data_IF_875883366232
#
_entry.id   IF_875883366232
#
_cell.length_a   1.000
_cell.length_b   1.000
_cell.length_c   1.000
_cell.angle_alpha   90.00
_cell.angle_beta   90.00
_cell.angle_gamma   90.00
#
_symmetry.space_group_name_H-M   'P 1'
#
loop_
_entity.id
_entity.type
_entity.pdbx_description
1 polymer ?
#
# COMPACT_ATOMS: atom_id res chain seq x y z
N UNK A 1 -5.90 -100.41 18.67
CA UNK A 1 -5.06 -99.26 18.98
C UNK A 1 -5.88 -98.05 19.74
N UNK A 2 -6.18 -97.94 21.14
CA UNK A 2 -5.53 -97.09 22.28
C UNK A 2 -6.03 -95.70 22.12
N UNK A 3 -6.84 -95.23 22.53
CA UNK A 3 -6.49 -94.54 23.97
C UNK A 3 -6.05 -93.22 23.84
N UNK A 4 -6.10 -92.05 23.91
CA UNK A 4 -7.05 -90.94 25.36
C UNK A 4 -7.64 -89.72 24.80
N UNK A 5 -8.59 -89.38 25.01
CA UNK A 5 -8.91 -88.89 26.02
C UNK A 5 -7.99 -87.93 27.17
N UNK A 6 -8.48 -86.80 27.41
CA UNK A 6 -8.31 -85.52 28.53
C UNK A 6 -8.05 -84.28 27.59
N UNK A 7 -8.28 -83.26 27.75
CA UNK A 7 -8.97 -82.80 29.15
C UNK A 7 -9.59 -81.06 28.47
N UNK A 8 -10.97 -81.12 29.28
CA UNK A 8 -11.48 -79.74 29.28
C UNK A 8 -11.09 -78.35 29.12
N UNK A 9 -11.25 -77.44 29.34
CA UNK A 9 -11.84 -76.24 30.41
C UNK A 9 -12.28 -74.76 29.15
N UNK A 10 -13.37 -74.67 30.31
CA UNK A 10 -14.26 -73.24 29.59
C UNK A 10 -13.15 -72.27 29.54
N UNK A 11 -13.24 -71.36 28.71
CA UNK A 11 -13.14 -69.91 28.77
C UNK A 11 -13.84 -68.93 28.06
N UNK A 12 -14.90 -68.04 28.95
CA UNK A 12 -15.19 -66.69 28.08
C UNK A 12 -15.21 -66.43 26.66
N UNK A 13 -16.22 -66.13 26.33
CA UNK A 13 -16.35 -65.10 25.11
C UNK A 13 -16.35 -63.45 25.80
N UNK A 14 -15.06 -63.03 25.36
CA UNK A 14 -14.47 -61.50 25.28
C UNK A 14 -14.69 -61.31 23.77
N UNK A 15 -16.09 -60.58 23.89
CA UNK A 15 -16.26 -59.49 22.59
C UNK A 15 -14.91 -58.74 22.54
N UNK A 16 -14.96 -58.98 21.07
CA UNK A 16 -13.76 -57.81 20.62
C UNK A 16 -14.73 -56.83 20.19
N UNK A 17 -14.57 -56.09 21.23
CA UNK A 17 -14.23 -54.32 20.79
C UNK A 17 -13.72 -53.88 19.93
N UNK A 18 -13.66 -53.75 18.98
CA UNK A 18 -12.46 -53.11 17.66
C UNK A 18 -12.46 -51.60 18.94
N UNK A 19 -10.98 -51.52 19.67
CA UNK A 19 -10.27 -50.19 20.05
C UNK A 19 -10.17 -49.32 19.00
N UNK A 20 -11.74 -48.54 18.81
CA UNK A 20 -11.43 -47.05 18.17
C UNK A 20 -10.12 -46.45 18.37
N UNK A 21 -9.12 -46.89 17.43
CA UNK A 21 -8.21 -45.26 17.54
C UNK A 21 -8.88 -44.45 17.01
N UNK A 22 -9.63 -43.44 18.43
CA UNK A 22 -9.86 -42.23 18.16
C UNK A 22 -8.68 -41.33 17.56
N UNK A 23 -8.37 -41.35 16.25
CA UNK A 23 -7.40 -40.01 15.58
C UNK A 23 -7.76 -38.75 16.54
N UNK A 24 -7.31 -37.93 17.26
CA UNK A 24 -7.48 -36.87 17.73
C UNK A 24 -7.08 -36.48 16.78
N UNK A 25 -7.97 -36.08 15.85
CA UNK A 25 -7.69 -34.69 14.73
C UNK A 25 -7.50 -33.81 15.01
N UNK A 26 -6.30 -33.16 15.85
CA UNK A 26 -5.58 -32.32 16.01
C UNK A 26 -6.84 -30.49 15.40
N UNK A 27 -7.79 -30.26 16.19
CA UNK A 27 -8.55 -29.06 14.79
C UNK A 27 -7.48 -28.25 14.70
N UNK A 28 -7.05 -28.36 13.48
CA UNK A 28 -6.32 -26.77 13.14
C UNK A 28 -6.66 -25.60 13.53
N UNK A 29 -5.85 -24.76 14.17
CA UNK A 29 -5.83 -23.25 14.44
C UNK A 29 -6.55 -22.69 13.43
N UNK A 30 -7.22 -21.57 13.84
CA UNK A 30 -7.91 -20.78 13.07
C UNK A 30 -6.73 -19.67 12.55
N UNK A 31 -7.37 -19.23 11.52
CA UNK A 31 -6.20 -18.32 10.58
C UNK A 31 -6.12 -16.92 11.26
N UNK A 32 -4.58 -16.44 11.64
CA UNK A 32 -4.71 -15.21 12.17
C UNK A 32 -5.04 -14.30 11.41
N UNK A 33 -5.29 -12.90 11.96
CA UNK A 33 -5.83 -11.53 11.11
C UNK A 33 -4.78 -10.40 11.41
N UNK A 34 -4.06 -9.95 10.87
CA UNK A 34 -3.09 -8.64 11.30
C UNK A 34 -3.84 -8.05 10.37
N UNK A 35 -4.89 -6.56 10.66
CA UNK A 35 -4.76 -5.15 9.72
C UNK A 35 -3.78 -4.23 10.72
N UNK A 36 -2.79 -3.67 9.65
CA UNK A 36 -2.21 -2.97 10.19
C UNK A 36 -2.09 -1.64 9.00
N UNK A 37 -2.38 -0.28 9.92
CA UNK A 37 -3.19 1.05 9.72
C UNK A 37 -2.05 1.69 9.19
N UNK A 38 -1.41 2.16 7.63
CA UNK A 38 -0.74 3.14 7.23
C UNK A 38 -0.76 4.57 6.88
N UNK A 39 -0.24 4.84 7.51
CA UNK A 39 -0.61 6.81 6.74
C UNK A 39 0.52 6.87 6.18
N UNK A 40 0.47 7.62 4.96
CA UNK A 40 1.35 8.51 4.52
C UNK A 40 1.13 9.52 3.94
N UNK A 41 1.99 10.81 4.28
CA UNK A 41 2.32 12.13 4.12
C UNK A 41 2.64 12.03 2.51
N UNK A 42 1.48 12.63 2.02
CA UNK A 42 1.96 13.17 0.19
C UNK A 42 2.91 13.72 0.08
N UNK A 43 3.31 15.24 0.70
CA UNK A 43 3.93 16.44 0.95
C UNK A 43 5.26 15.88 0.07
N UNK A 44 6.14 15.20 0.56
CA UNK A 44 7.21 15.06 -0.24
C UNK A 44 7.12 14.69 -1.56
N UNK A 45 5.71 13.74 -2.01
CA UNK A 45 5.87 13.64 -3.40
C UNK A 45 5.45 14.50 -4.42
N UNK A 46 4.46 15.74 -3.74
CA UNK A 46 3.97 16.78 -4.11
C UNK A 46 5.26 17.76 -4.39
N UNK A 47 6.44 17.87 -3.85
CA UNK A 47 7.32 18.32 -4.06
C UNK A 47 8.17 17.97 -4.83
N UNK A 48 8.42 16.37 -5.05
CA UNK A 48 8.87 16.14 -5.89
C UNK A 48 8.69 16.05 -7.34
N UNK A 49 7.33 16.09 -7.51
CA UNK A 49 6.71 16.55 -8.78
C UNK A 49 6.35 17.96 -9.03
N UNK A 50 6.78 18.94 -8.59
CA UNK A 50 6.87 20.58 -8.50
C UNK A 50 8.07 20.63 -9.37
N UNK A 51 8.44 20.03 -8.91
CA UNK A 51 10.81 19.88 -9.32
C UNK A 51 10.83 19.11 -10.60
N UNK A 52 9.74 18.71 -10.71
CA UNK A 52 10.10 17.50 -12.60
C UNK A 52 9.70 18.31 -13.38
N UNK A 53 8.75 18.97 -13.34
CA UNK A 53 7.91 19.82 -14.29
C UNK A 53 8.55 21.23 -14.34
N UNK A 54 8.91 21.43 -15.59
CA UNK A 54 8.84 22.89 -15.93
C UNK A 54 8.38 23.86 -15.42
N UNK A 55 8.55 25.46 -14.99
CA UNK A 55 7.78 26.27 -14.68
C UNK A 55 7.35 27.40 -15.62
N UNK A 56 8.51 27.04 -17.03
CA UNK A 56 8.18 27.91 -18.33
C UNK A 56 8.12 27.00 -19.51
N UNK A 57 7.27 27.54 -20.21
CA UNK A 57 6.91 27.26 -21.88
C UNK A 57 6.66 28.00 -22.72
N UNK A 58 7.99 27.69 -23.61
CA UNK A 58 7.87 28.99 -24.64
C UNK A 58 7.58 27.88 -26.02
N UNK A 59 7.33 28.71 -26.85
CA UNK A 59 7.68 28.50 -28.65
C UNK A 59 8.83 28.45 -28.81
N UNK A 60 8.84 27.06 -29.79
CA UNK A 60 10.69 27.22 -30.30
C UNK A 60 11.02 28.25 -30.79
N UNK A 61 12.23 28.35 -30.36
CA UNK A 61 13.41 29.69 -30.79
C UNK A 61 12.54 30.79 -29.96
N UNK A 62 11.50 31.02 -29.40
CA UNK A 62 11.16 32.35 -28.38
C UNK A 62 12.83 33.03 -27.81
N UNK A 63 12.85 34.14 -28.11
CA UNK A 63 12.24 35.11 -28.54
C UNK A 63 11.72 35.69 -30.09
N UNK A 64 12.74 35.11 -30.88
CA UNK A 64 13.27 35.57 -31.76
C UNK A 64 12.19 34.92 -32.68
N UNK A 65 12.24 33.50 -32.73
CA UNK A 65 11.02 32.88 -33.45
C UNK A 65 9.80 33.30 -33.82
N UNK A 66 8.80 32.60 -34.97
CA UNK A 66 8.01 32.66 -34.74
C UNK A 66 7.14 30.88 -35.01
N UNK A 67 6.74 30.15 -34.10
CA UNK A 67 5.60 29.41 -34.99
C UNK A 67 4.46 29.59 -36.26
N UNK A 68 4.66 29.09 -37.18
CA UNK A 68 3.95 29.01 -38.42
C UNK A 68 2.55 27.85 -38.09
N UNK A 69 1.55 28.19 -38.10
CA UNK A 69 0.37 27.37 -37.85
C UNK A 69 0.28 26.80 -38.99
N UNK A 70 -0.55 27.81 -40.33
CA UNK A 70 -0.87 27.55 -41.58
C UNK A 70 -0.08 28.66 -42.36
N UNK A 71 -0.65 28.74 -43.43
CA UNK A 71 0.20 29.94 -44.37
C UNK A 71 -0.38 31.09 -43.82
N UNK A 72 -1.93 31.39 -43.18
CA UNK A 72 -2.11 32.53 -42.67
C UNK A 72 -1.94 33.15 -41.04
N UNK A 73 -1.24 31.77 -40.57
CA UNK A 73 -1.51 32.72 -38.96
C UNK A 73 0.13 32.24 -38.24
N UNK A 74 0.32 32.90 -37.84
CA UNK A 74 1.96 32.70 -37.17
C UNK A 74 1.68 33.33 -35.83
N UNK A 75 2.47 32.44 -34.62
CA UNK A 75 2.03 33.27 -33.62
C UNK A 75 3.59 33.02 -32.59
N UNK A 76 3.97 33.23 -31.58
CA UNK A 76 4.85 33.41 -30.33
C UNK A 76 4.52 33.23 -29.27
N UNK A 77 4.54 32.44 -28.28
CA UNK A 77 4.15 32.56 -26.48
C UNK A 77 4.91 32.05 -25.52
N UNK A 78 4.93 32.99 -24.33
CA UNK A 78 5.55 32.59 -23.61
C UNK A 78 4.66 32.11 -22.03
N UNK A 79 4.18 30.60 -21.34
CA UNK A 79 3.44 30.26 -20.77
C UNK A 79 4.13 30.17 -19.64
N UNK A 80 4.00 31.06 -17.88
CA UNK A 80 4.45 30.43 -16.74
C UNK A 80 3.31 29.99 -15.61
N UNK A 81 3.95 28.50 -15.37
CA UNK A 81 2.76 28.37 -14.49
C UNK A 81 3.42 28.96 -12.86
N UNK A 82 2.15 28.79 -11.81
CA UNK A 82 2.40 29.14 -10.61
C UNK A 82 2.79 27.75 -9.98
N UNK A 83 3.26 27.21 -8.73
CA UNK A 83 3.64 25.99 -8.20
C UNK A 83 1.86 25.11 -8.26
N UNK A 84 1.84 24.21 -8.20
CA UNK A 84 1.24 23.18 -8.67
C UNK A 84 0.69 22.99 -7.05
N UNK A 85 -0.74 22.97 -7.16
CA UNK A 85 -1.63 22.97 -6.21
C UNK A 85 -2.24 21.36 -5.97
N UNK A 86 -1.51 20.95 -5.25
CA UNK A 86 -2.17 18.97 -4.92
C UNK A 86 -3.14 19.19 -3.73
N UNK A 87 -4.02 18.12 -4.02
CA UNK A 87 -4.70 17.73 -3.30
C UNK A 87 -5.86 15.95 -3.60
N UNK A 88 -5.39 15.39 -2.26
CA UNK A 88 -6.06 14.40 -2.65
C UNK A 88 -7.42 13.83 -1.63
N UNK A 89 -8.60 13.67 -2.51
CA UNK A 89 -10.17 13.18 -1.82
C UNK A 89 -10.61 12.25 -1.59
N UNK A 90 -10.43 10.97 -0.83
CA UNK A 90 -10.52 9.42 -1.37
C UNK A 90 -9.79 9.11 -1.99
N UNK A 91 -9.98 8.48 -3.38
CA UNK A 91 -8.95 8.07 -4.38
C UNK A 91 -8.98 8.77 -5.40
N UNK A 92 -9.53 10.26 -5.52
CA UNK A 92 -9.33 11.58 -6.50
C UNK A 92 -8.41 12.33 -5.90
N UNK A 93 -7.37 12.55 -7.13
CA UNK A 93 -6.49 13.28 -6.88
C UNK A 93 -6.66 15.07 -7.65
N UNK A 94 -6.77 15.87 -7.33
CA UNK A 94 -6.65 17.41 -7.91
C UNK A 94 -5.54 17.95 -8.22
N UNK A 95 -5.00 18.18 -9.24
CA UNK A 95 -4.49 18.93 -9.78
C UNK A 95 -4.43 20.32 -10.22
N UNK A 96 -3.64 21.33 -9.67
CA UNK A 96 -4.40 23.16 -10.12
C UNK A 96 -3.40 23.62 -10.23
N UNK A 97 -2.97 24.32 -11.07
CA UNK A 97 -2.43 25.96 -11.40
C UNK A 97 -2.92 26.86 -12.61
N UNK A 98 -2.14 28.17 -11.34
CA UNK A 98 -2.14 29.17 -12.56
C UNK A 98 -1.26 29.55 -13.60
N UNK A 99 -2.04 29.55 -14.88
CA UNK A 99 -1.03 29.66 -15.89
C UNK A 99 -0.99 31.57 -16.24
N UNK A 100 0.09 31.83 -16.00
CA UNK A 100 0.34 33.27 -16.87
C UNK A 100 0.95 33.53 -18.24
N UNK A 101 0.14 34.19 -19.12
CA UNK A 101 0.69 33.88 -20.39
C UNK A 101 0.86 35.02 -21.19
N UNK A 102 2.04 35.04 -22.07
CA UNK A 102 1.48 36.04 -23.06
C UNK A 102 1.95 35.58 -24.87
N UNK A 103 1.30 36.18 -25.76
CA UNK A 103 1.30 35.82 -26.91
C UNK A 103 1.11 36.79 -27.80
N UNK A 104 1.97 36.43 -28.69
CA UNK A 104 2.23 37.81 -30.03
C UNK A 104 1.60 36.59 -31.27
N UNK A 105 0.97 37.22 -32.45
CA UNK A 105 0.25 36.67 -33.29
C UNK A 105 0.27 37.57 -34.56
N UNK A 106 0.19 37.15 -35.42
CA UNK A 106 -0.04 38.15 -36.74
C UNK A 106 -0.31 37.66 -37.87
N UNK A 107 -0.97 37.80 -38.63
CA UNK A 107 -1.84 37.41 -39.76
C UNK A 107 -2.04 37.71 -40.71
N UNK A 108 -2.32 36.79 -42.25
CA UNK A 108 -1.84 37.54 -43.96
C UNK A 108 -2.89 36.54 -44.45
N UNK A 109 -3.11 37.29 -45.45
CA UNK A 109 -4.30 36.37 -46.69
C UNK A 109 -3.43 35.22 -46.98
N UNK A 110 -4.07 34.12 -47.49
CA UNK A 110 -3.42 33.34 -48.45
C UNK A 110 -4.57 32.37 -49.19
N UNK A 111 -4.65 32.08 -50.32
CA UNK A 111 -5.49 31.27 -51.19
C UNK A 111 -4.81 29.76 -51.31
N UNK A 112 -5.06 28.61 -50.11
CA UNK A 112 -4.18 27.40 -50.27
C UNK A 112 -2.95 27.84 -49.61
N UNK A 113 -2.08 27.40 -50.00
CA UNK A 113 -0.81 27.59 -49.60
C UNK A 113 0.23 28.81 -50.68
N UNK A 114 -0.97 29.69 -51.52
CA UNK A 114 -0.37 30.66 -51.96
C UNK A 114 -0.56 32.33 -51.23
N UNK A 115 0.37 32.64 -50.71
CA UNK A 115 0.34 34.12 -49.98
C UNK A 115 -0.08 35.40 -51.12
N UNK A 116 -1.02 36.13 -50.52
CA UNK A 116 -1.58 36.95 -50.92
C UNK A 116 -1.56 38.52 -50.60
N UNK A 117 -0.95 38.35 -49.62
CA UNK A 117 -0.39 39.73 -48.61
C UNK A 117 0.60 39.55 -47.69
N UNK A 118 1.27 40.98 -47.22
CA UNK A 118 2.29 40.89 -46.63
C UNK A 118 1.88 40.38 -44.84
N UNK A 119 2.37 40.28 -43.62
CA UNK A 119 1.94 39.89 -42.25
C UNK A 119 1.15 40.94 -41.74
N UNK A 120 0.25 41.13 -41.31
CA UNK A 120 -0.31 42.18 -40.24
C UNK A 120 0.31 42.35 -38.94
N UNK A 121 0.60 43.67 -38.45
CA UNK A 121 1.18 43.89 -37.36
C UNK A 121 1.43 43.08 -36.38
N UNK A 122 2.03 42.38 -35.71
CA UNK A 122 2.40 41.90 -34.98
C UNK A 122 1.29 42.34 -33.63
N UNK A 123 0.21 41.56 -33.56
CA UNK A 123 -0.93 41.83 -31.89
C UNK A 123 -0.27 40.98 -31.35
N UNK A 124 -0.26 41.55 -29.54
CA UNK A 124 0.52 41.24 -28.72
C UNK A 124 -0.41 41.58 -27.70
N UNK A 125 -0.48 40.76 -26.34
CA UNK A 125 -1.35 40.29 -25.26
C UNK A 125 -0.85 39.51 -24.58
N UNK A 126 -0.62 40.27 -22.93
CA UNK A 126 0.50 40.15 -22.43
C UNK A 126 2.01 40.15 -22.20
N UNK A 127 1.99 41.11 -23.43
CA UNK A 127 3.53 41.72 -23.25
C UNK A 127 3.70 43.44 -22.83
N UNK A 128 2.82 44.24 -23.19
CA UNK A 128 2.73 45.70 -22.63
C UNK A 128 1.75 45.84 -21.81
N UNK A 129 1.07 44.77 -21.46
CA UNK A 129 0.30 44.89 -20.53
C UNK A 129 0.26 43.72 -19.19
N UNK A 130 -0.29 43.90 -18.29
CA UNK A 130 -0.15 42.77 -17.53
C UNK A 130 -0.13 41.28 -18.52
N UNK A 131 0.19 40.25 -17.81
CA UNK A 131 0.90 39.09 -17.78
C UNK A 131 -1.29 38.45 -17.83
N UNK A 132 -1.87 37.43 -18.67
CA UNK A 132 -3.02 37.20 -18.74
C UNK A 132 -2.81 35.68 -18.23
N UNK A 133 -3.91 35.33 -17.57
CA UNK A 133 -4.68 34.38 -16.44
C UNK A 133 -5.48 33.32 -17.04
N UNK A 134 -4.88 32.00 -17.25
CA UNK A 134 -5.40 31.12 -16.95
C UNK A 134 -5.81 29.90 -15.85
N UNK A 135 -6.52 29.50 -15.05
CA UNK A 135 -6.70 28.34 -14.38
C UNK A 135 -6.47 27.12 -15.44
N UNK A 136 -5.91 25.89 -15.14
CA UNK A 136 -5.59 24.65 -15.78
C UNK A 136 -5.56 23.64 -14.44
N UNK A 137 -6.08 22.35 -14.66
CA UNK A 137 -6.51 21.01 -13.41
C UNK A 137 -6.68 20.14 -14.50
N UNK A 138 -6.63 19.28 -13.71
CA UNK A 138 -6.66 17.73 -13.94
C UNK A 138 -7.07 16.94 -12.99
N UNK A 139 -8.43 16.27 -12.94
CA UNK A 139 -8.54 15.09 -11.89
C UNK A 139 -8.05 13.73 -12.48
N UNK A 140 -7.33 12.94 -11.42
CA UNK A 140 -6.64 11.58 -11.36
C UNK A 140 -7.63 11.06 -10.11
N UNK A 141 -8.33 9.96 -11.00
CA UNK A 141 -8.89 8.84 -10.33
C UNK A 141 -7.77 7.18 -9.99
N UNK A 142 -7.79 6.79 -8.94
CA UNK A 142 -6.94 5.56 -8.72
C UNK A 142 -7.68 4.39 -8.98
N UNK A 143 -7.50 3.69 -9.04
CA UNK A 143 -8.20 2.32 -8.79
C UNK A 143 -6.98 1.33 -8.58
N UNK A 144 -7.40 0.30 -7.73
CA UNK A 144 -6.08 -0.60 -7.40
C UNK A 144 -7.08 -1.95 -7.59
N UNK A 145 -6.90 -2.82 -8.75
CA UNK A 145 -7.37 -3.84 -8.84
C UNK A 145 -6.95 -5.05 -8.02
N UNK A 146 -7.60 -6.53 -8.35
CA UNK A 146 -7.28 -7.22 -7.25
C UNK A 146 -5.36 -8.41 -7.85
N UNK A 147 -5.26 -8.32 -8.64
CA UNK A 147 -3.73 -8.44 -9.58
C UNK A 147 -3.02 -7.25 -9.29
N UNK A 148 -2.82 -6.31 -8.23
CA UNK A 148 -1.85 -5.45 -8.01
C UNK A 148 -1.76 -4.53 -8.86
N UNK A 149 -2.56 -4.05 -10.13
CA UNK A 149 -2.21 -3.09 -11.14
C UNK A 149 -3.27 -1.84 -10.79
N UNK A 150 -2.26 -0.30 -10.37
CA UNK A 150 -3.30 0.55 -9.98
C UNK A 150 -3.18 1.26 -11.61
N UNK A 151 -4.60 1.40 -11.46
CA UNK A 151 -5.11 1.91 -12.84
C UNK A 151 -5.30 3.62 -12.48
N UNK A 152 -4.87 4.39 -13.58
CA UNK A 152 -5.06 5.60 -12.93
C UNK A 152 -6.14 6.38 -14.34
N UNK A 153 -7.20 7.10 -14.35
CA UNK A 153 -7.68 7.35 -14.94
C UNK A 153 -7.70 9.34 -14.98
N UNK A 154 -7.51 9.69 -16.11
CA UNK A 154 -6.73 10.91 -15.92
C UNK A 154 -7.91 12.14 -16.47
N UNK A 155 -8.80 12.66 -16.18
CA UNK A 155 -9.76 13.92 -16.77
C UNK A 155 -8.87 15.29 -16.52
N UNK A 156 -9.29 15.75 -18.14
CA UNK A 156 -8.32 17.34 -17.57
C UNK A 156 -10.00 18.46 -17.63
N UNK A 157 -9.67 19.06 -16.73
CA UNK A 157 -10.87 19.87 -16.32
C UNK A 157 -10.70 21.36 -17.45
N UNK A 158 -11.74 21.56 -17.44
CA UNK A 158 -11.19 23.17 -18.98
C UNK A 158 -11.45 24.17 -18.03
N UNK A 159 -10.20 24.27 -19.14
CA UNK A 159 -9.41 25.89 -18.57
C UNK A 159 -9.99 26.78 -18.01
N UNK A 160 -10.24 27.63 -17.80
CA UNK A 160 -10.74 29.06 -17.19
C UNK A 160 -9.93 30.41 -17.56
N UNK A 161 -10.25 30.96 -18.57
CA UNK A 161 -9.32 32.59 -18.30
C UNK A 161 -10.09 33.27 -17.37
N UNK A 162 -9.40 34.13 -16.79
CA UNK A 162 -9.26 35.55 -16.09
C UNK A 162 -9.56 36.32 -16.72
N UNK A 163 -8.60 36.83 -17.50
CA UNK A 163 -8.33 37.97 -18.08
C UNK A 163 -8.98 37.71 -19.99
N UNK A 164 -9.46 38.57 -20.36
CA UNK A 164 -9.78 38.60 -22.00
C UNK A 164 -8.27 39.27 -22.84
N UNK A 165 -8.00 38.29 -23.45
CA UNK A 165 -6.97 38.74 -24.12
C UNK A 165 -7.44 39.36 -25.90
N UNK A 166 -7.34 40.75 -26.03
CA UNK A 166 -7.95 41.51 -26.93
C UNK A 166 -6.73 41.75 -27.67
N UNK A 167 -6.82 41.47 -29.11
CA UNK A 167 -5.34 41.50 -29.92
C UNK A 167 -6.02 42.41 -31.22
N UNK A 168 -4.89 43.64 -31.58
CA UNK A 168 -5.11 44.55 -32.65
C UNK A 168 -6.22 45.51 -31.85
N UNK A 169 -5.71 46.59 -33.13
CA UNK A 169 -6.13 48.22 -33.11
C UNK A 169 -8.26 47.67 -32.91
N UNK A 170 -8.64 46.83 -33.34
CA UNK A 170 -9.65 46.75 -33.59
C UNK A 170 -10.28 45.79 -32.45
N UNK A 171 -9.63 45.54 -31.26
CA UNK A 171 -10.49 45.05 -30.15
C UNK A 171 -11.10 43.53 -30.77
N UNK A 172 -10.43 42.93 -31.18
CA UNK A 172 -10.41 42.01 -31.79
C UNK A 172 -10.59 40.41 -30.65
N UNK A 173 -11.53 40.11 -29.88
CA UNK A 173 -11.19 38.72 -28.36
C UNK A 173 -10.41 37.61 -29.10
N UNK A 174 -9.33 37.26 -28.78
CA UNK A 174 -9.02 36.09 -29.35
C UNK A 174 -8.84 35.00 -28.37
N UNK A 175 -9.43 35.16 -26.93
CA UNK A 175 -9.47 34.24 -25.76
C UNK A 175 -9.61 33.05 -26.38
N UNK A 176 -11.05 32.85 -27.47
CA UNK A 176 -11.32 31.12 -27.58
C UNK A 176 -10.55 30.76 -28.23
N UNK A 177 -9.75 31.38 -29.11
CA UNK A 177 -8.51 30.67 -30.13
C UNK A 177 -7.40 30.30 -29.16
N UNK A 178 -7.09 30.98 -28.39
CA UNK A 178 -5.57 30.99 -27.54
C UNK A 178 -6.47 29.56 -26.50
N UNK A 179 -7.39 29.63 -25.85
CA UNK A 179 -7.71 28.60 -25.27
C UNK A 179 -7.86 27.19 -25.70
N UNK A 180 -8.41 27.18 -26.95
CA UNK A 180 -8.61 26.06 -27.98
C UNK A 180 -7.53 25.50 -28.43
N UNK A 181 -6.02 26.35 -28.18
CA UNK A 181 -5.03 25.84 -28.95
C UNK A 181 -4.41 25.18 -27.41
N UNK A 182 -4.50 25.84 -26.19
CA UNK A 182 -4.18 25.11 -24.54
C UNK A 182 -4.72 24.12 -24.60
N UNK A 183 -6.14 23.79 -24.66
CA UNK A 183 -6.81 22.42 -24.93
C UNK A 183 -6.34 21.49 -25.18
N UNK A 184 -6.10 21.73 -27.02
CA UNK A 184 -5.10 20.38 -27.69
C UNK A 184 -3.53 20.11 -26.74
N UNK A 185 -2.70 21.08 -26.18
CA UNK A 185 -2.00 20.86 -25.55
C UNK A 185 -2.11 20.10 -24.16
N UNK A 186 -2.88 20.63 -23.51
CA UNK A 186 -3.61 19.93 -22.83
C UNK A 186 -3.68 18.53 -22.55
N UNK A 187 -4.79 18.16 -23.62
CA UNK A 187 -5.25 16.78 -24.11
C UNK A 187 -4.02 16.02 -24.63
N UNK A 188 -3.05 16.15 -24.88
CA UNK A 188 -1.37 15.50 -25.68
C UNK A 188 -0.69 15.62 -24.06
N UNK A 189 -0.54 16.34 -23.23
CA UNK A 189 0.18 16.26 -21.93
C UNK A 189 -0.99 15.52 -20.96
N UNK A 190 -2.28 15.08 -21.27
CA UNK A 190 -3.16 13.85 -20.47
C UNK A 190 -2.94 12.88 -21.35
N UNK A 191 -2.63 12.70 -22.44
CA UNK A 191 -2.62 11.29 -22.97
C UNK A 191 -1.15 11.12 -22.89
N UNK A 192 0.30 11.82 -22.70
CA UNK A 192 1.30 11.38 -21.77
C UNK A 192 1.70 10.77 -20.60
N UNK A 193 0.43 11.44 -19.63
CA UNK A 193 0.52 11.01 -18.55
C UNK A 193 0.08 9.68 -18.45
N UNK A 194 -1.56 9.74 -19.34
CA UNK A 194 -1.77 8.43 -19.01
C UNK A 194 -0.92 7.40 -19.82
N UNK A 195 -0.22 7.37 -20.84
CA UNK A 195 0.51 6.46 -21.27
C UNK A 195 1.84 5.76 -20.19
N UNK A 196 1.99 7.13 -19.46
CA UNK A 196 2.92 6.87 -18.44
C UNK A 196 2.80 6.16 -16.95
N UNK A 197 1.42 6.70 -16.69
CA UNK A 197 1.20 6.27 -15.39
C UNK A 197 0.10 5.98 -15.08
N UNK A 198 -0.74 5.50 -16.42
CA UNK A 198 -2.52 4.81 -16.35
C UNK A 198 -2.56 3.41 -15.96
N UNK A 199 -1.61 2.65 -15.86
CA UNK A 199 -1.45 1.53 -15.22
C UNK A 199 -0.15 1.06 -15.36
N UNK A 200 0.10 1.04 -13.64
CA UNK A 200 1.41 0.72 -13.18
C UNK A 200 1.45 -0.64 -11.79
N UNK A 201 2.11 -1.68 -12.69
CA UNK A 201 1.96 -2.84 -12.34
C UNK A 201 2.75 -2.73 -10.50
N UNK A 202 1.98 -2.75 -9.52
CA UNK A 202 2.64 -2.84 -8.01
C UNK A 202 3.29 -4.97 -7.98
N UNK A 203 2.73 -5.41 -8.61
CA UNK A 203 3.10 -6.85 -8.08
C UNK A 203 4.98 -7.02 -7.83
N UNK A 204 5.94 -6.40 -8.94
CA UNK A 204 7.13 -6.66 -8.39
C UNK A 204 7.36 -5.90 -6.74
N UNK A 205 7.34 -4.75 -6.57
CA UNK A 205 7.39 -4.36 -5.57
C UNK A 205 6.76 -5.21 -4.28
N UNK A 206 5.60 -5.73 -4.75
CA UNK A 206 4.96 -6.46 -3.16
C UNK A 206 5.50 -7.77 -2.98
N UNK A 207 6.03 -8.49 -4.31
CA UNK A 207 6.55 -9.71 -3.94
C UNK A 207 7.85 -9.72 -3.46
N UNK A 208 8.56 -8.74 -3.28
CA UNK A 208 9.39 -8.04 -1.95
C UNK A 208 9.67 -8.43 -0.83
N UNK A 209 8.46 -7.13 -0.42
CA UNK A 209 8.10 -7.49 0.85
C UNK A 209 6.88 -8.96 0.89
N UNK A 210 6.55 -9.38 0.28
CA UNK A 210 6.07 -10.52 0.67
C UNK A 210 7.18 -12.26 1.09
N UNK A 211 8.01 -11.65 0.45
CA UNK A 211 9.29 -12.79 0.43
C UNK A 211 9.86 -12.37 1.96
N UNK A 212 9.67 -10.93 2.43
CA UNK A 212 10.40 -11.12 3.26
C UNK A 212 9.17 -11.45 4.07
N UNK A 213 7.81 -11.36 4.37
CA UNK A 213 7.10 -11.95 5.36
C UNK A 213 7.09 -13.74 5.23
N UNK A 214 7.70 -14.02 4.69
CA UNK A 214 7.69 -15.64 4.60
C UNK A 214 8.91 -16.29 4.81
N UNK A 215 10.22 -14.99 5.35
CA UNK A 215 11.49 -15.64 6.06
C UNK A 215 10.91 -15.81 7.61
N UNK A 216 11.84 -16.64 7.72
CA UNK A 216 11.76 -17.30 9.19
C UNK A 216 12.32 -16.57 9.71
N UNK A 217 12.12 -15.90 11.21
CA UNK A 217 12.64 -15.05 12.11
C UNK A 217 13.39 -16.32 13.38
N UNK A 218 14.43 -16.17 13.57
CA UNK A 218 15.21 -16.71 14.83
C UNK A 218 14.67 -15.70 16.18
N UNK A 219 14.16 -15.84 17.20
CA UNK A 219 14.06 -15.04 18.72
C UNK A 219 14.34 -16.48 19.41
N UNK A 220 16.05 -15.56 20.20
CA UNK A 220 16.62 -16.26 21.14
C UNK A 220 15.56 -17.13 22.32
N UNK A 221 15.86 -18.25 22.46
CA UNK A 221 15.65 -18.79 23.21
C UNK A 221 13.89 -19.60 23.45
N UNK A 222 13.06 -19.14 22.48
CA UNK A 222 11.98 -19.30 22.09
C UNK A 222 12.14 -20.58 20.78
N UNK A 223 12.71 -20.56 19.88
CA UNK A 223 12.85 -20.90 18.52
C UNK A 223 12.56 -20.36 17.43
N UNK A 224 12.18 -20.48 16.14
CA UNK A 224 12.29 -19.99 14.89
C UNK A 224 10.72 -19.83 14.85
N UNK A 225 10.66 -18.50 14.40
CA UNK A 225 9.23 -18.06 14.64
C UNK A 225 9.10 -17.98 12.65
N UNK A 226 7.54 -18.22 12.03
CA UNK A 226 6.99 -18.39 10.81
C UNK A 226 6.13 -17.92 10.77
N UNK A 227 5.63 -17.00 9.98
CA UNK A 227 4.29 -16.38 9.88
C UNK A 227 3.37 -16.97 9.05
N UNK A 228 3.98 -17.95 7.78
CA UNK A 228 3.14 -18.21 6.99
C UNK A 228 1.84 -17.58 6.43
N UNK A 229 2.24 -16.38 5.67
CA UNK A 229 1.47 -15.77 5.09
C UNK A 229 0.41 -15.80 4.14
N UNK A 230 -1.16 -16.32 3.73
CA UNK A 230 -2.07 -17.21 3.26
C UNK A 230 -2.33 -16.39 1.95
N UNK A 231 -2.62 -14.77 2.38
CA UNK A 231 -3.70 -13.93 1.86
C UNK A 231 -3.39 -12.36 2.24
N UNK A 232 -3.40 -11.47 0.82
CA UNK A 232 -3.95 -10.01 1.47
C UNK A 232 -5.17 -9.35 1.10
N UNK A 233 -5.76 -8.81 1.89
CA UNK A 233 -6.48 -7.81 1.60
C UNK A 233 -6.12 -6.34 1.74
N UNK A 234 -6.72 -5.39 1.22
CA UNK A 234 -6.44 -4.15 1.15
C UNK A 234 -7.81 -3.45 1.35
N UNK A 235 -7.98 -2.42 2.20
CA UNK A 235 -9.23 -1.37 2.34
C UNK A 235 -9.01 -0.83 1.13
N UNK A 236 -10.25 0.27 0.74
CA UNK A 236 -10.17 1.13 -0.35
C UNK A 236 -9.32 2.37 0.65
N UNK A 237 -8.43 3.12 -0.65
CA UNK A 237 -7.96 4.04 -0.83
C UNK A 237 -8.43 4.87 -0.11
N UNK A 238 -8.10 5.47 1.34
CA UNK A 238 -9.00 6.33 1.77
C UNK A 238 -7.58 8.19 2.02
N UNK A 239 -7.86 8.95 0.81
CA UNK A 239 -6.74 10.45 1.63
C UNK A 239 -7.81 11.35 1.90
N UNK A 240 -7.01 12.42 3.00
CA UNK A 240 -7.68 13.08 2.79
C UNK A 240 -6.74 14.60 2.82
N UNK A 241 -6.71 15.39 2.13
CA UNK A 241 -5.87 16.57 2.58
C UNK A 241 -4.34 15.98 1.21
N UNK A 242 -3.44 15.44 2.34
CA UNK A 242 -2.00 15.19 2.12
C UNK A 242 -1.91 13.98 2.58
N UNK A 243 -2.51 13.65 3.70
CA UNK A 243 -2.64 12.01 4.60
C UNK A 243 -3.50 10.85 3.43
N UNK A 244 -2.81 10.09 2.97
CA UNK A 244 -2.90 8.72 2.47
C UNK A 244 -3.48 7.64 3.26
N UNK A 245 -4.38 7.70 4.04
CA UNK A 245 -4.61 6.28 4.98
C UNK A 245 -5.21 5.22 4.18
N UNK A 246 -4.34 3.80 4.31
CA UNK A 246 -4.29 2.52 3.47
C UNK A 246 -4.17 1.62 4.70
N UNK A 247 -5.38 0.70 5.25
CA UNK A 247 -5.41 -0.50 6.03
C UNK A 247 -4.96 -1.66 4.81
N UNK A 248 -4.03 -2.00 5.46
CA UNK A 248 -3.09 -3.69 4.55
C UNK A 248 -3.60 -5.01 5.75
N UNK A 249 -4.34 -5.56 5.15
CA UNK A 249 -4.98 -6.67 6.14
C UNK A 249 -3.82 -8.11 5.64
N UNK A 250 -3.10 -8.81 6.21
CA UNK A 250 -2.41 -10.41 6.15
C UNK A 250 -3.26 -11.22 7.02
N UNK A 251 -4.05 -12.59 6.54
CA UNK A 251 -4.36 -13.48 7.02
C UNK A 251 -2.74 -14.70 7.18
N UNK A 252 -2.33 -15.26 7.98
CA UNK A 252 -1.68 -16.30 8.06
C UNK A 252 -1.91 -17.46 9.10
N UNK A 253 -1.34 -18.28 9.44
CA UNK A 253 -0.85 -19.25 10.35
C UNK A 253 0.44 -19.57 10.80
N UNK A 254 0.65 -18.77 11.84
CA UNK A 254 2.12 -18.11 12.47
C UNK A 254 2.27 -19.68 13.51
N UNK A 255 3.65 -19.88 13.03
CA UNK A 255 3.64 -21.01 13.95
C UNK A 255 5.29 -20.86 14.29
N UNK A 256 5.84 -21.41 15.93
CA UNK A 256 7.02 -21.23 16.49
C UNK A 256 7.87 -22.92 16.57
N UNK A 257 8.87 -23.28 16.15
CA UNK A 257 9.72 -24.74 15.62
C UNK A 257 10.96 -24.40 15.67
N UNK A 258 11.36 -25.44 16.67
CA UNK A 258 12.96 -25.11 17.00
C UNK A 258 13.62 -25.43 16.05
N UNK A 259 12.94 -26.44 15.02
CA UNK A 259 13.64 -26.86 13.89
C UNK A 259 13.89 -25.82 12.83
N UNK A 260 15.01 -25.83 11.53
CA UNK A 260 14.62 -24.73 10.68
C UNK A 260 14.13 -24.82 9.77
N UNK A 261 12.73 -24.33 9.92
CA UNK A 261 11.96 -24.38 8.52
C UNK A 261 12.17 -24.79 7.33
N UNK A 262 11.97 -25.30 5.87
CA UNK A 262 12.62 -24.88 4.88
C UNK A 262 12.07 -23.56 4.41
N UNK A 263 13.16 -23.03 3.39
CA UNK A 263 12.45 -21.54 3.42
C UNK A 263 11.49 -21.89 1.93
N UNK A 264 10.04 -21.49 2.35
CA UNK A 264 9.24 -21.58 1.66
C UNK A 264 8.87 -20.22 0.60
N UNK A 265 9.47 -19.95 -0.63
CA UNK A 265 8.95 -18.81 -1.33
C UNK A 265 7.63 -19.48 -1.92
N UNK A 266 6.55 -18.28 -1.68
CA UNK A 266 5.25 -18.19 -2.27
C UNK A 266 4.93 -17.46 -3.53
N UNK A 267 4.29 -17.48 -4.39
CA UNK A 267 3.91 -16.30 -4.88
C UNK A 267 2.80 -15.44 -4.57
N UNK A 268 3.00 -13.98 -4.85
CA UNK A 268 1.94 -13.32 -4.13
C UNK A 268 0.63 -13.30 -4.97
N UNK A 269 -0.42 -14.30 -3.83
CA UNK A 269 -1.42 -14.21 -3.66
C UNK A 269 -2.39 -12.92 -4.29
N UNK A 270 -3.44 -12.98 -5.13
CA UNK A 270 -4.31 -11.78 -5.51
C UNK A 270 -4.89 -11.03 -4.21
N UNK A 271 -5.26 -9.68 -4.17
CA UNK A 271 -5.56 -9.18 -3.28
C UNK A 271 -7.60 -9.64 -2.61
N UNK A 272 -8.19 -10.41 -1.54
CA UNK A 272 -9.20 -10.65 -1.05
C UNK A 272 -9.81 -9.52 -0.86
N UNK A 273 -11.10 -9.82 -1.24
CA UNK A 273 -12.08 -8.22 -0.41
C UNK A 273 -11.58 -8.23 0.77
N UNK A 274 -11.47 -6.61 1.37
CA UNK A 274 -11.26 -6.32 2.80
C UNK A 274 -12.51 -6.51 3.32
N UNK A 275 -12.83 -7.28 4.55
CA UNK A 275 -13.59 -7.49 5.20
C UNK A 275 -13.68 -5.97 6.43
N UNK A 276 -14.41 -6.00 6.65
CA UNK A 276 -14.21 -4.84 7.85
C UNK A 276 -14.23 -5.06 9.32
N UNK A 277 -12.80 -5.55 9.61
CA UNK A 277 -12.16 -5.64 10.88
C UNK A 277 -11.15 -4.88 11.23
N UNK A 278 -11.16 -4.25 12.44
CA UNK A 278 -10.32 -3.15 12.67
C UNK A 278 -9.46 -4.00 13.38
N UNK A 279 -8.18 -3.98 13.52
CA UNK A 279 -7.24 -4.67 14.56
C UNK A 279 -6.29 -6.10 14.39
N UNK A 280 -5.97 -7.19 15.13
CA UNK A 280 -5.42 -8.17 15.01
C UNK A 280 -5.90 -9.24 15.93
N UNK A 281 -6.08 -10.37 15.15
CA UNK A 281 -6.28 -12.11 16.06
C UNK A 281 -5.33 -12.79 15.72
N UNK A 282 -4.09 -13.11 16.42
CA UNK A 282 -3.12 -13.89 16.42
C UNK A 282 -3.28 -15.36 17.30
N UNK A 283 -3.42 -16.28 16.09
CA UNK A 283 -3.37 -17.59 16.74
C UNK A 283 -2.24 -18.16 16.29
N UNK A 284 -1.12 -18.48 17.17
CA UNK A 284 0.09 -19.05 17.28
C UNK A 284 -0.31 -20.83 17.71
N UNK A 285 0.61 -21.29 16.69
CA UNK A 285 0.76 -22.54 16.78
C UNK A 285 2.30 -22.93 17.43
N UNK A 286 2.63 -23.30 18.84
CA UNK A 286 3.92 -22.90 19.77
C UNK A 286 4.09 -24.65 20.04
N UNK A 287 4.84 -25.34 19.13
CA UNK A 287 5.34 -26.60 19.66
C UNK A 287 6.94 -25.95 20.67
N UNK A 288 6.69 -25.70 22.04
CA UNK A 288 7.36 -25.70 22.90
C UNK A 288 8.08 -26.64 23.66
N UNK A 289 8.73 -26.75 23.69
CA UNK A 289 9.86 -27.98 24.31
C UNK A 289 9.91 -27.45 25.87
N UNK A 290 9.59 -28.45 27.05
CA UNK A 290 9.12 -27.93 27.96
C UNK A 290 10.70 -27.56 28.84
N UNK A 291 12.09 -27.38 28.30
CA UNK A 291 12.79 -27.13 28.85
C UNK A 291 12.53 -25.14 28.64
N UNK A 292 12.61 -25.14 27.69
CA UNK A 292 12.56 -23.82 26.75
C UNK A 292 11.12 -23.20 27.95
N UNK A 293 10.07 -23.40 28.26
CA UNK A 293 9.03 -23.09 29.33
C UNK A 293 10.10 -23.17 30.59
N UNK A 294 10.53 -23.65 30.69
CA UNK A 294 11.00 -23.96 32.17
C UNK A 294 11.83 -22.59 32.33
N UNK A 295 12.70 -22.04 31.13
CA UNK A 295 13.65 -21.21 30.97
C UNK A 295 12.73 -19.79 31.45
N UNK A 296 11.67 -19.75 30.90
CA UNK A 296 11.03 -18.53 30.58
C UNK A 296 10.35 -18.74 32.36
N UNK A 297 9.36 -19.90 32.53
CA UNK A 297 9.11 -19.44 34.27
C UNK A 297 9.76 -19.11 35.27
N UNK A 298 11.18 -19.60 35.23
CA UNK A 298 12.48 -19.60 35.81
C UNK A 298 12.79 -18.07 35.78
N UNK A 299 12.64 -17.77 34.83
CA UNK A 299 12.89 -16.02 34.16
C UNK A 299 12.16 -15.12 35.28
N UNK A 300 11.01 -15.49 35.13
CA UNK A 300 10.19 -15.10 36.33
C UNK A 300 9.72 -15.22 37.85
N UNK A 301 10.04 -16.72 38.03
CA UNK A 301 9.76 -17.41 39.41
C UNK A 301 10.81 -17.30 40.20
N UNK A 302 11.95 -17.86 39.81
CA UNK A 302 13.34 -17.95 40.35
C UNK A 302 13.66 -16.74 41.21
N UNK A 303 13.80 -17.12 42.65
CA UNK A 303 14.26 -16.21 43.52
C UNK A 303 12.78 -15.15 44.14
N UNK A 304 11.93 -14.93 43.57
CA UNK A 304 10.66 -14.30 43.91
C UNK A 304 10.48 -15.23 45.56
N UNK A 305 10.36 -13.94 46.02
CA UNK A 305 9.50 -13.95 47.71
C UNK A 305 8.79 -14.10 48.03
N UNK A 306 7.38 -14.71 48.47
CA UNK A 306 6.25 -14.85 48.59
C UNK A 306 6.06 -14.44 50.36
N UNK A 307 5.43 -13.58 50.83
CA UNK A 307 5.14 -13.37 52.16
C UNK A 307 4.00 -14.22 52.82
N UNK A 308 4.32 -15.12 53.23
CA UNK A 308 2.53 -15.95 53.68
C UNK A 308 2.22 -15.75 54.99
N UNK A 309 1.42 -14.28 54.78
CA UNK A 309 1.35 -14.29 56.60
C UNK A 309 -0.28 -14.37 57.03
N UNK A 310 -1.04 -15.26 57.56
CA UNK A 310 -1.81 -15.60 58.37
C UNK A 310 -1.68 -15.97 59.71
N UNK A 311 -1.03 -14.99 60.22
CA UNK A 311 -0.45 -15.64 61.74
C UNK A 311 0.44 -14.40 62.67
N UNK A 312 0.71 -14.62 63.98
CA UNK A 312 1.35 -14.21 64.99
C UNK A 312 3.49 -14.34 64.16
N UNK A 313 3.73 -14.81 63.00
CA UNK A 313 4.82 -15.24 62.69
C UNK A 313 4.86 -14.53 61.43
N UNK A 314 5.66 -14.03 60.30
CA UNK A 314 6.04 -13.95 59.53
C UNK A 314 6.63 -14.90 58.84
N UNK A 315 6.20 -15.63 58.08
CA UNK A 315 6.49 -16.42 57.31
C UNK A 315 6.54 -16.21 56.10
N UNK A 316 7.63 -16.96 54.97
CA UNK A 316 7.80 -16.53 53.77
C UNK A 316 8.58 -17.85 52.56
N UNK A 317 8.62 -17.85 51.73
CA UNK A 317 8.82 -18.71 50.57
C UNK A 317 9.24 -17.76 49.56
N UNK A 318 10.70 -18.36 49.22
CA UNK A 318 11.57 -18.37 47.84
C UNK A 318 11.12 -19.50 47.54
N UNK A 319 11.09 -19.00 45.85
CA UNK A 319 11.14 -19.88 44.70
C UNK A 319 12.69 -20.39 44.58
N UNK A 320 13.22 -20.98 44.30
CA UNK A 320 14.07 -21.65 43.69
C UNK A 320 14.50 -22.29 42.24
N UNK A 321 13.59 -22.76 42.17
CA UNK A 321 13.19 -23.29 40.78
C UNK A 321 11.86 -24.29 40.47
N UNK A 322 11.50 -23.71 39.26
CA UNK A 322 10.22 -24.40 38.67
C UNK A 322 10.81 -25.44 37.44
N UNK A 323 10.23 -26.82 37.62
CA UNK A 323 10.86 -27.69 36.46
C UNK A 323 9.69 -27.57 35.72
N UNK A 324 9.15 -27.62 34.30
CA UNK A 324 8.11 -28.00 33.74
C UNK A 324 8.47 -29.29 32.90
N UNK A 325 7.11 -29.68 33.25
CA UNK A 325 6.98 -31.50 32.65
C UNK A 325 5.53 -31.42 32.00
N UNK A 326 5.60 -32.72 30.67
CA UNK A 326 4.01 -33.12 30.93
C UNK A 326 3.67 -34.76 31.19
N UNK A 327 2.83 -35.37 31.75
CA UNK A 327 1.98 -36.30 31.92
C UNK A 327 1.50 -36.82 30.81
N UNK A 328 1.34 -38.36 31.40
CA UNK A 328 0.96 -39.32 29.84
C UNK A 328 -0.49 -38.74 29.11
N UNK A 329 -1.48 -38.03 29.99
CA UNK A 329 -2.14 -37.81 29.60
C UNK A 329 -2.33 -35.90 28.66
N UNK A 330 -0.95 -35.47 28.30
CA UNK A 330 -0.43 -34.08 27.93
C UNK A 330 -1.20 -33.26 28.75
N UNK A 331 -1.20 -33.11 30.37
CA UNK A 331 -1.28 -32.25 30.94
C UNK A 331 0.13 -31.23 31.84
N UNK A 332 0.02 -29.91 32.03
CA UNK A 332 1.36 -29.64 32.28
C UNK A 332 1.48 -29.89 33.41
N UNK A 333 3.12 -30.39 34.35
CA UNK A 333 3.24 -30.31 35.45
C UNK A 333 4.40 -29.39 35.68
N UNK A 334 3.93 -29.13 36.44
CA UNK A 334 4.65 -28.24 37.47
C UNK A 334 5.44 -28.30 38.46
N UNK A 335 6.19 -28.34 38.97
CA UNK A 335 7.27 -28.79 40.02
C UNK A 335 8.16 -27.41 40.63
N UNK A 336 7.73 -27.34 41.75
CA UNK A 336 8.36 -25.87 42.16
C UNK A 336 9.50 -26.04 43.16
N UNK A 337 10.32 -26.18 43.67
CA UNK A 337 11.80 -25.98 44.74
C UNK A 337 11.76 -24.80 45.27
N UNK A 338 11.48 -25.29 46.46
CA UNK A 338 11.34 -23.85 47.38
C UNK A 338 12.25 -23.55 48.51
N UNK A 339 12.26 -22.54 48.82
CA UNK A 339 12.99 -22.37 50.22
C UNK A 339 12.66 -21.31 51.53
N UNK A 340 11.84 -21.81 52.89
CA UNK A 340 12.19 -20.85 53.40
C UNK A 340 11.89 -20.78 55.23
N UNK A 341 11.11 -19.82 55.52
CA UNK A 341 11.22 -20.04 57.01
C UNK A 341 9.84 -20.06 57.83
#
# INVERSE_FOLDING_TARGET
MLWMRLARILFCAILFSPVSLLGQQADSLPLSRIDIPIQVNLKPIYRLAEKAVDTVFTSPQYPDGWVQADCATRYKYQFRRSPLQLRMQGSSMDLSFTGYYKIAGATRLCSGSTVLSPWTPSCTCGFDEAERKVTIGFTSNFHLRPDYVLQTKIIRKEPVAHDKCEVCFWGQDVTKAVLDGLKKELDLSRKAMEDSFGTFPLRPFLQKAWNLLNEPYPIPGVGIFSLTPKSLHMQNLNAQNDLLNITIGITAAPVVQFEKAARHTTPLPNLTPATPSGGFTVYLDAALSYDSLGQVINGYMAGKRFDVSEGLFAKHIVVKEVTVAGNAEGNLLLKVDFTGS
#
